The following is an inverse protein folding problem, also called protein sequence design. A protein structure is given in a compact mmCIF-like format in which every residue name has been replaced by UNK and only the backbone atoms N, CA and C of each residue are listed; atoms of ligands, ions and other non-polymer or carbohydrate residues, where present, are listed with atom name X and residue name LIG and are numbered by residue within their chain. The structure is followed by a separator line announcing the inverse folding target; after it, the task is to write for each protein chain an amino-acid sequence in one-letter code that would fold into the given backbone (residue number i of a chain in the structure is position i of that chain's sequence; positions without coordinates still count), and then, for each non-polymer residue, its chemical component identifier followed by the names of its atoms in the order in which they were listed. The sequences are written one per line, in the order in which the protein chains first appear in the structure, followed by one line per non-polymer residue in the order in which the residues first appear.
data_IF_341318002502
#
_entry.id   IF_341318002502
#
_cell.length_a   1.000
_cell.length_b   1.000
_cell.length_c   1.000
_cell.angle_alpha   90.00
_cell.angle_beta   90.00
_cell.angle_gamma   90.00
#
_symmetry.space_group_name_H-M   'P 1'
#
loop_
_entity.id
_entity.type
_entity.pdbx_description
1 polymer ?
#
# COMPACT_ATOMS: atom_id res chain seq x y z
N UNK A 1 -47.62 -28.94 -15.51
CA UNK A 1 -46.29 -29.13 -14.64
C UNK A 1 -45.41 -29.06 -14.77
N UNK A 2 -44.26 -29.06 -15.84
CA UNK A 2 -43.39 -28.74 -15.94
C UNK A 2 -42.55 -27.56 -15.56
N UNK A 3 -43.17 -26.46 -15.77
CA UNK A 3 -43.33 -24.73 -15.10
C UNK A 3 -43.12 -24.86 -13.92
N UNK A 4 -43.82 -25.80 -13.37
CA UNK A 4 -43.77 -25.32 -11.35
C UNK A 4 -42.88 -26.10 -11.11
N UNK A 5 -42.49 -27.44 -11.32
CA UNK A 5 -40.88 -28.13 -11.16
C UNK A 5 -39.65 -26.98 -11.38
N UNK A 6 -39.73 -26.50 -12.86
CA UNK A 6 -38.74 -25.59 -13.16
C UNK A 6 -38.55 -24.42 -11.91
N UNK A 7 -39.57 -24.16 -11.93
CA UNK A 7 -39.81 -22.26 -10.57
C UNK A 7 -38.99 -23.25 -9.08
N UNK A 8 -39.43 -24.30 -8.87
CA UNK A 8 -39.02 -25.18 -7.39
C UNK A 8 -37.81 -25.51 -7.79
N UNK A 9 -37.12 -25.89 -8.70
CA UNK A 9 -35.52 -26.15 -8.70
C UNK A 9 -34.87 -24.99 -8.74
N UNK A 10 -35.09 -23.84 -9.16
CA UNK A 10 -34.99 -22.60 -9.45
C UNK A 10 -34.79 -21.66 -8.16
N UNK A 11 -35.59 -22.19 -7.32
CA UNK A 11 -36.09 -21.77 -5.99
C UNK A 11 -35.76 -22.12 -5.16
N UNK A 12 -35.11 -23.49 -4.82
CA UNK A 12 -33.70 -24.34 -4.58
C UNK A 12 -32.30 -24.00 -4.63
N UNK A 13 -32.06 -23.98 -5.94
CA UNK A 13 -30.78 -23.39 -6.08
C UNK A 13 -30.50 -22.11 -5.47
N UNK A 14 -31.40 -21.28 -5.63
CA UNK A 14 -31.29 -19.87 -5.54
C UNK A 14 -30.67 -19.95 -3.65
N UNK A 15 -31.81 -20.43 -2.93
CA UNK A 15 -31.45 -20.69 -2.21
C UNK A 15 -30.40 -21.10 -1.10
N UNK A 16 -29.92 -22.39 -2.15
CA UNK A 16 -28.68 -22.85 -1.36
C UNK A 16 -27.01 -22.19 -1.91
N UNK A 17 -27.38 -21.20 -3.16
CA UNK A 17 -26.65 -20.35 -3.26
C UNK A 17 -26.61 -19.10 -1.78
N UNK A 18 -27.39 -18.60 -1.66
CA UNK A 18 -27.84 -17.64 -0.81
C UNK A 18 -26.71 -17.85 0.50
N UNK A 19 -26.86 -19.47 0.91
CA UNK A 19 -27.02 -20.38 2.41
C UNK A 19 -25.31 -19.96 2.17
N UNK A 20 -24.64 -20.42 0.83
CA UNK A 20 -23.04 -20.36 0.98
C UNK A 20 -22.63 -19.17 0.85
N UNK A 21 -22.90 -17.91 0.09
CA UNK A 21 -22.37 -16.68 0.39
C UNK A 21 -22.61 -16.73 2.23
N UNK A 22 -23.76 -16.62 2.85
CA UNK A 22 -23.93 -15.81 3.99
C UNK A 22 -22.83 -16.83 4.75
N UNK A 23 -22.23 -18.46 4.61
CA UNK A 23 -21.37 -18.90 4.97
C UNK A 23 -19.97 -18.69 4.73
N UNK A 24 -19.20 -18.53 3.81
CA UNK A 24 -18.66 -17.62 3.15
C UNK A 24 -18.69 -16.49 3.86
N UNK A 25 -19.37 -15.64 3.99
CA UNK A 25 -19.05 -14.39 4.63
C UNK A 25 -18.72 -14.45 5.94
N UNK A 26 -19.78 -14.83 6.82
CA UNK A 26 -18.45 -15.39 8.18
C UNK A 26 -17.60 -16.03 8.29
N UNK A 27 -17.33 -16.79 7.50
CA UNK A 27 -15.71 -17.87 7.69
C UNK A 27 -14.61 -16.46 7.60
N UNK A 28 -14.89 -15.70 6.36
CA UNK A 28 -14.32 -14.75 6.00
C UNK A 28 -13.89 -13.38 7.38
N UNK A 29 -15.12 -13.17 7.89
CA UNK A 29 -15.08 -12.37 9.14
C UNK A 29 -14.67 -12.87 10.18
N UNK A 30 -14.56 -14.29 10.40
CA UNK A 30 -13.34 -14.80 11.50
C UNK A 30 -12.00 -14.87 11.11
N UNK A 31 -11.87 -14.85 9.95
CA UNK A 31 -10.02 -14.80 9.18
C UNK A 31 -10.07 -13.64 9.43
N UNK A 32 -10.32 -12.39 9.41
CA UNK A 32 -10.50 -10.94 9.42
C UNK A 32 -9.99 -10.71 10.84
N UNK A 33 -10.60 -11.43 12.02
CA UNK A 33 -10.16 -10.90 13.18
C UNK A 33 -9.52 -12.08 13.92
N UNK A 34 -9.04 -13.07 13.36
CA UNK A 34 -8.11 -13.52 13.63
C UNK A 34 -6.38 -12.41 13.06
N UNK A 35 -6.67 -12.14 11.87
CA UNK A 35 -5.76 -11.66 11.11
C UNK A 35 -5.30 -9.95 12.45
N UNK A 36 -6.66 -9.28 12.43
CA UNK A 36 -6.62 -8.00 13.17
C UNK A 36 -6.09 -8.36 14.94
N UNK A 37 -6.15 -9.44 15.32
CA UNK A 37 -5.59 -9.83 16.55
C UNK A 37 -3.86 -10.58 16.67
N UNK A 38 -3.61 -10.50 15.75
CA UNK A 38 -2.47 -11.24 14.91
C UNK A 38 -1.56 -9.63 14.53
N UNK A 39 -2.30 -8.64 14.31
CA UNK A 39 -1.48 -7.17 13.54
C UNK A 39 -1.55 -6.38 15.22
N UNK A 40 -2.58 -6.83 16.26
CA UNK A 40 -2.22 -6.19 17.38
C UNK A 40 -1.06 -6.40 18.52
N UNK A 41 -0.89 -7.89 18.16
CA UNK A 41 0.27 -8.75 18.55
C UNK A 41 1.58 -8.37 18.31
N UNK A 42 1.56 -8.14 16.95
CA UNK A 42 2.91 -7.56 16.33
C UNK A 42 3.31 -6.05 16.66
N UNK A 43 2.12 -5.17 16.43
CA UNK A 43 2.25 -4.06 16.81
C UNK A 43 2.43 -4.10 18.21
N UNK A 44 2.05 -4.56 19.43
CA UNK A 44 2.42 -4.31 20.92
C UNK A 44 3.90 -4.41 21.00
N UNK A 45 4.91 -5.01 20.16
CA UNK A 45 6.07 -4.75 20.28
C UNK A 45 7.02 -4.12 20.27
N UNK A 46 6.51 -2.62 19.82
CA UNK A 46 6.88 -1.35 19.57
C UNK A 46 6.40 -0.44 20.91
N UNK A 47 5.41 -0.98 21.92
CA UNK A 47 4.98 -0.29 22.73
C UNK A 47 6.27 0.26 23.97
N UNK A 48 6.82 -0.73 24.36
CA UNK A 48 8.01 -0.50 25.83
C UNK A 48 9.16 0.22 25.06
N UNK A 49 9.25 0.17 24.07
CA UNK A 49 10.47 0.48 23.09
C UNK A 49 10.28 2.16 23.04
N UNK A 50 9.14 2.21 22.56
CA UNK A 50 8.96 3.93 22.09
C UNK A 50 8.62 4.63 23.46
N UNK A 51 8.19 4.12 24.72
CA UNK A 51 7.92 4.43 26.08
C UNK A 51 9.66 4.39 27.10
N UNK A 52 10.11 3.85 26.40
CA UNK A 52 11.70 4.28 26.83
C UNK A 52 12.94 4.47 25.87
N UNK A 53 12.50 4.93 24.75
CA UNK A 53 13.19 5.87 23.83
C UNK A 53 12.59 6.86 24.28
N UNK A 54 11.23 7.41 24.79
CA UNK A 54 10.73 8.90 25.09
C UNK A 54 11.46 9.14 26.56
N UNK A 55 11.49 8.27 27.20
CA UNK A 55 12.26 8.75 29.00
C UNK A 55 13.64 8.66 28.57
N UNK A 56 14.43 8.03 27.55
CA UNK A 56 15.96 8.57 27.36
C UNK A 56 15.58 9.67 26.27
N UNK A 57 15.15 10.10 25.64
CA UNK A 57 15.08 11.21 24.94
C UNK A 57 14.48 12.57 26.12
N UNK A 58 13.77 12.60 27.30
CA UNK A 58 13.46 13.14 28.03
C UNK A 58 14.66 13.54 29.17
N UNK A 59 15.79 12.80 29.44
CA UNK A 59 17.02 12.82 30.24
C UNK A 59 18.09 13.17 29.64
N UNK A 60 18.01 12.93 28.79
CA UNK A 60 19.10 13.26 27.51
C UNK A 60 19.46 14.72 26.60
N UNK A 61 17.87 15.25 26.08
CA UNK A 61 17.86 16.11 26.01
C UNK A 61 19.04 17.53 25.66
N UNK A 62 18.97 18.17 27.03
CA UNK A 62 19.71 18.73 26.98
C UNK A 62 20.86 18.58 26.90
N UNK A 63 21.52 17.51 27.14
CA UNK A 63 23.33 17.19 26.61
C UNK A 63 23.24 17.17 25.16
N UNK A 64 22.55 16.45 24.22
CA UNK A 64 21.89 15.86 22.81
C UNK A 64 22.25 17.75 22.61
N UNK A 65 21.38 18.76 22.70
CA UNK A 65 21.26 19.91 22.43
C UNK A 65 22.51 20.83 22.11
N UNK A 66 22.98 20.58 23.96
CA UNK A 66 24.36 21.33 24.23
C UNK A 66 25.60 20.87 22.92
N UNK A 67 25.78 19.58 22.86
CA UNK A 67 26.48 19.10 21.55
C UNK A 67 26.52 19.59 20.11
N UNK A 68 25.00 19.99 19.91
CA UNK A 68 24.50 20.60 18.57
C UNK A 68 24.74 22.13 18.70
N UNK A 69 24.73 22.94 19.92
CA UNK A 69 25.39 24.09 20.04
C UNK A 69 26.72 24.79 20.31
N UNK A 70 27.37 23.59 19.64
CA UNK A 70 29.22 24.14 20.42
C UNK A 70 29.62 23.50 18.95
N UNK A 71 30.89 24.57 18.33
CA UNK A 71 31.74 24.44 17.43
C UNK A 71 33.16 24.02 17.99
N UNK A 72 34.00 23.45 17.22
CA UNK A 72 35.50 22.91 17.91
C UNK A 72 36.12 24.46 17.39
N UNK A 73 35.70 25.57 17.06
CA UNK A 73 36.52 26.85 16.55
C UNK A 73 36.14 27.89 17.11
N UNK A 74 35.28 27.53 18.19
CA UNK A 74 34.32 28.68 18.78
C UNK A 74 33.25 29.16 18.13
N UNK A 75 33.03 30.39 18.46
CA UNK A 75 31.40 31.10 17.93
C UNK A 75 31.83 32.12 16.88
N UNK A 76 32.55 32.41 16.14
CA UNK A 76 32.74 33.69 15.38
C UNK A 76 32.28 32.64 13.99
N UNK A 77 31.51 33.66 13.33
CA UNK A 77 30.29 33.36 12.21
C UNK A 77 29.54 31.88 12.38
N UNK A 78 29.29 31.22 13.68
CA UNK A 78 28.81 30.16 14.20
C UNK A 78 26.98 31.02 14.11
N UNK A 79 26.68 32.02 14.64
CA UNK A 79 25.43 32.48 14.55
C UNK A 79 24.79 32.86 13.16
N UNK A 80 25.66 32.60 12.03
CA UNK A 80 24.77 32.32 10.93
C UNK A 80 24.22 30.97 10.38
N UNK A 81 25.43 30.37 10.68
CA UNK A 81 24.67 28.94 11.01
C UNK A 81 23.58 28.34 11.44
N UNK A 82 23.56 28.75 13.10
CA UNK A 82 22.25 28.54 13.68
C UNK A 82 20.87 29.38 13.33
N UNK A 83 21.51 30.50 12.71
CA UNK A 83 20.40 31.22 11.94
C UNK A 83 19.82 30.38 11.09
N UNK A 84 20.75 30.17 9.84
CA UNK A 84 20.46 28.69 8.86
C UNK A 84 19.55 27.57 9.47
N UNK A 85 19.78 27.10 10.10
CA UNK A 85 19.31 25.86 10.80
C UNK A 85 18.04 26.03 11.46
N UNK A 86 17.68 26.97 11.98
CA UNK A 86 16.29 27.89 12.61
C UNK A 86 15.40 28.38 11.45
N UNK A 87 15.90 28.63 10.08
CA UNK A 87 15.48 29.12 9.16
C UNK A 87 15.13 27.75 8.50
N UNK A 88 15.64 27.29 8.54
CA UNK A 88 15.34 25.70 7.89
C UNK A 88 14.92 24.97 8.66
N UNK A 89 14.36 25.48 9.67
CA UNK A 89 13.33 23.98 10.83
C UNK A 89 14.02 23.00 11.40
N UNK A 90 15.19 23.62 11.76
CA UNK A 90 16.04 22.48 12.85
C UNK A 90 17.50 22.28 11.77
N UNK A 91 17.32 22.13 10.41
CA UNK A 91 17.71 21.71 9.37
C UNK A 91 19.25 22.46 8.95
N UNK A 92 20.62 22.40 8.89
CA UNK A 92 21.57 22.69 8.30
C UNK A 92 22.49 21.53 7.76
N UNK A 93 22.07 21.57 6.15
CA UNK A 93 23.27 20.82 5.63
C UNK A 93 24.38 22.12 4.76
N UNK A 94 26.30 21.80 4.80
CA UNK A 94 26.87 22.50 3.91
C UNK A 94 27.66 20.87 3.22
N UNK A 95 28.38 21.55 2.51
CA UNK A 95 29.29 21.23 1.72
C UNK A 95 30.84 21.04 2.46
N UNK A 96 30.73 22.18 3.47
CA UNK A 96 32.34 22.32 3.89
C UNK A 96 32.21 22.53 5.43
N UNK A 97 30.79 21.86 6.36
CA UNK A 97 30.18 22.11 7.03
C UNK A 97 29.50 20.92 7.91
N UNK A 98 30.07 20.21 9.08
CA UNK A 98 28.73 19.14 8.77
C UNK A 98 27.41 19.31 9.37
N UNK A 99 26.54 18.36 8.59
CA UNK A 99 25.18 18.28 8.48
C UNK A 99 24.70 18.47 10.36
N UNK A 100 24.06 19.35 10.02
CA UNK A 100 23.30 19.79 11.86
C UNK A 100 21.79 19.45 11.70
N UNK A 101 21.22 18.78 12.15
CA UNK A 101 20.18 18.21 11.97
C UNK A 101 19.25 18.30 13.89
N UNK A 102 18.34 19.23 14.52
CA UNK A 102 17.84 19.28 15.92
C UNK A 102 17.19 18.68 15.84
N UNK A 103 16.43 18.28 14.58
CA UNK A 103 15.42 17.18 15.00
C UNK A 103 15.59 15.65 15.41
N UNK A 104 16.51 15.54 14.12
CA UNK A 104 16.95 14.03 13.97
C UNK A 104 17.93 13.73 15.54
N UNK A 105 19.07 14.81 15.81
CA UNK A 105 19.65 14.74 17.50
C UNK A 105 19.00 14.27 18.49
N UNK A 106 17.71 15.12 18.34
CA UNK A 106 16.67 15.12 19.78
C UNK A 106 15.67 13.75 19.77
N UNK A 107 15.70 13.23 19.03
CA UNK A 107 14.81 12.22 18.72
C UNK A 107 15.39 11.19 18.30
N UNK A 108 17.03 11.14 18.37
CA UNK A 108 17.74 9.88 18.02
C UNK A 108 17.67 8.58 19.45
N UNK A 109 17.66 8.86 20.66
CA UNK A 109 17.38 7.94 21.31
C UNK A 109 16.22 7.54 21.53
N UNK A 110 14.86 8.02 20.96
CA UNK A 110 13.83 7.30 20.58
C UNK A 110 13.99 5.90 19.70
N UNK A 111 14.93 6.90 18.43
CA UNK A 111 15.53 5.50 17.31
C UNK A 111 16.39 4.99 17.55
N UNK A 112 16.98 4.66 18.39
CA UNK A 112 18.13 4.19 19.41
C UNK A 112 17.00 2.30 19.94
N UNK A 113 16.22 3.05 20.48
CA UNK A 113 15.23 1.86 21.47
C UNK A 113 14.50 1.08 20.18
N UNK A 114 13.81 1.97 19.33
CA UNK A 114 13.14 1.59 18.50
C UNK A 114 13.33 0.87 17.09
N UNK A 115 14.29 1.09 16.77
CA UNK A 115 15.26 0.28 15.28
C UNK A 115 15.18 -1.08 15.60
N UNK A 116 15.48 -1.69 16.50
CA UNK A 116 16.19 -2.76 17.20
C UNK A 116 15.05 -4.08 16.45
N UNK A 117 13.50 -3.21 16.73
CA UNK A 117 12.20 -4.02 16.74
C UNK A 117 11.65 -3.78 15.67
N UNK A 118 11.14 -2.32 15.28
CA UNK A 118 10.73 -1.78 14.06
C UNK A 118 11.35 -2.52 12.45
N UNK A 119 12.00 -3.32 12.45
CA UNK A 119 12.77 -3.42 11.13
C UNK A 119 11.57 -4.81 11.45
N UNK A 120 11.87 -5.87 12.47
CA UNK A 120 11.19 -6.91 12.94
C UNK A 120 9.93 -7.11 12.28
N UNK A 121 8.81 -6.18 13.07
CA UNK A 121 7.25 -5.86 12.51
C UNK A 121 6.93 -5.97 11.21
N UNK A 122 8.05 -5.52 10.05
CA UNK A 122 7.81 -5.44 8.83
C UNK A 122 8.66 -6.42 8.00
N UNK A 123 9.39 -6.88 8.84
CA UNK A 123 10.44 -8.31 7.59
C UNK A 123 9.35 -9.38 6.93
N UNK A 124 10.00 -9.79 5.98
CA UNK A 124 9.18 -10.90 5.08
C UNK A 124 10.36 -11.67 5.12
N UNK A 125 9.61 -12.98 5.54
CA UNK A 125 10.15 -14.43 5.54
C UNK A 125 9.91 -15.03 6.91
N UNK A 126 9.81 -16.12 7.30
CA UNK A 126 9.47 -16.54 9.02
C UNK A 126 10.71 -16.18 9.78
N UNK A 127 10.01 -15.53 10.99
CA UNK A 127 10.31 -15.28 12.18
C UNK A 127 10.61 -16.15 13.28
N UNK A 128 11.74 -16.91 13.76
CA UNK A 128 11.62 -17.35 14.83
C UNK A 128 10.93 -17.47 15.92
N UNK A 129 10.10 -15.60 16.29
CA UNK A 129 9.31 -15.72 16.83
C UNK A 129 7.54 -15.39 16.91
N UNK A 130 7.09 -14.75 16.06
CA UNK A 130 5.46 -14.78 15.13
C UNK A 130 5.59 -13.10 15.77
N UNK A 131 6.92 -12.22 15.50
CA UNK A 131 6.64 -10.63 15.85
C UNK A 131 6.73 -10.15 14.27
N UNK A 132 6.73 -10.10 12.95
CA UNK A 132 6.78 -10.11 11.80
C UNK A 132 5.28 -9.77 11.71
N UNK A 133 4.44 -8.80 10.61
CA UNK A 133 3.35 -8.88 10.40
C UNK A 133 3.06 -9.63 8.64
N UNK A 134 4.45 -9.94 8.02
CA UNK A 134 3.70 -10.50 6.82
C UNK A 134 3.23 -11.69 6.26
N UNK A 135 4.22 -12.50 7.29
CA UNK A 135 3.64 -13.47 7.53
C UNK A 135 2.36 -13.92 8.05
N UNK A 136 1.83 -13.27 9.20
CA UNK A 136 0.64 -13.27 9.57
C UNK A 136 -0.70 -12.85 7.84
N UNK A 137 -0.39 -11.79 7.32
CA UNK A 137 -0.76 -11.76 5.92
C UNK A 137 -0.85 -12.56 5.29
N UNK A 138 0.27 -13.71 4.73
CA UNK A 138 0.55 -14.84 3.69
C UNK A 138 -0.23 -15.89 4.74
N UNK A 139 -0.49 -15.71 5.61
CA UNK A 139 -1.07 -16.59 6.35
C UNK A 139 -2.77 -16.52 5.92
N UNK A 140 -3.19 -15.26 6.55
CA UNK A 140 -4.32 -14.64 6.06
C UNK A 140 -4.83 -15.38 4.32
N UNK A 141 -3.77 -14.85 3.57
CA UNK A 141 -4.08 -15.22 1.79
C UNK A 141 -4.34 -17.02 1.77
N UNK A 142 -3.38 -17.70 2.21
CA UNK A 142 -3.67 -18.90 2.03
C UNK A 142 -4.84 -19.72 2.58
N UNK A 143 -5.43 -18.71 4.03
CA UNK A 143 -6.55 -19.52 4.63
C UNK A 143 -7.68 -19.33 3.70
N UNK A 144 -7.49 -17.70 3.33
CA UNK A 144 -8.64 -17.30 2.31
C UNK A 144 -9.06 -18.16 1.00
N UNK A 145 -7.40 -17.95 0.50
CA UNK A 145 -7.79 -19.08 -0.59
C UNK A 145 -8.23 -20.51 -0.78
N UNK A 146 -8.01 -21.33 0.48
CA UNK A 146 -8.15 -22.42 0.52
C UNK A 146 -9.61 -22.36 1.44
N UNK A 147 -10.49 -21.89 2.17
CA UNK A 147 -11.29 -21.62 2.37
C UNK A 147 -12.36 -21.49 1.06
N UNK A 148 -12.28 -20.97 0.10
CA UNK A 148 -12.86 -20.19 -0.81
C UNK A 148 -12.46 -21.43 -2.32
N UNK A 149 -11.57 -22.51 -2.11
CA UNK A 149 -11.67 -23.51 -2.84
C UNK A 149 -11.96 -24.58 -2.24
N UNK A 150 -12.23 -24.62 -0.97
CA UNK A 150 -13.68 -25.99 -0.30
C UNK A 150 -14.87 -25.49 -0.95
N UNK A 151 -15.51 -24.08 -0.70
CA UNK A 151 -16.73 -23.84 -0.35
C UNK A 151 -17.07 -23.82 -2.76
N UNK A 152 -15.97 -24.03 -3.03
CA UNK A 152 -16.05 -23.81 -4.69
C UNK A 152 -16.26 -24.94 -4.95
N UNK A 153 -15.57 -26.25 -4.39
CA UNK A 153 -15.65 -27.78 -4.58
C UNK A 153 -17.01 -28.32 -4.23
N UNK A 154 -17.63 -27.57 -2.70
CA UNK A 154 -19.09 -27.91 -2.50
C UNK A 154 -19.74 -27.53 -3.12
N UNK A 155 -19.93 -25.83 -4.12
CA UNK A 155 -20.82 -25.38 -5.15
C UNK A 155 -20.96 -26.15 -6.65
N UNK A 156 -19.78 -27.04 -6.81
CA UNK A 156 -20.13 -27.61 -8.12
C UNK A 156 -19.20 -27.09 -9.06
N UNK A 157 -18.01 -26.45 -8.50
CA UNK A 157 -17.24 -25.00 -9.52
C UNK A 157 -16.20 -26.48 -10.39
N UNK A 158 -16.28 -27.20 -10.27
CA UNK A 158 -16.14 -28.42 -10.88
C UNK A 158 -16.07 -28.00 -12.55
N UNK A 159 -17.85 -28.05 -12.63
CA UNK A 159 -17.56 -27.32 -14.41
C UNK A 159 -17.93 -25.78 -14.44
N UNK A 160 -17.37 -24.83 -13.66
CA UNK A 160 -17.27 -23.43 -13.90
C UNK A 160 -15.72 -23.44 -13.52
N UNK A 161 -15.09 -23.24 -14.47
CA UNK A 161 -13.91 -22.62 -14.18
C UNK A 161 -13.08 -21.63 -14.54
N UNK A 162 -14.15 -20.78 -15.05
CA UNK A 162 -14.30 -19.04 -15.06
C UNK A 162 -14.10 -18.53 -13.84
N UNK A 163 -15.61 -18.74 -13.02
CA UNK A 163 -15.84 -18.77 -11.52
C UNK A 163 -14.38 -18.53 -10.50
N UNK A 164 -14.06 -19.67 -10.63
CA UNK A 164 -12.63 -20.47 -9.92
C UNK A 164 -11.53 -19.21 -10.02
N UNK A 165 -11.63 -19.73 -11.40
CA UNK A 165 -10.07 -18.23 -12.07
C UNK A 165 -10.70 -16.87 -11.65
N UNK A 166 -11.37 -16.58 -11.24
CA UNK A 166 -11.74 -14.90 -11.24
C UNK A 166 -11.53 -14.73 -9.81
N UNK A 167 -12.27 -15.55 -9.17
CA UNK A 167 -11.96 -15.60 -7.30
C UNK A 167 -10.73 -15.99 -6.91
N UNK A 168 -9.50 -16.52 -7.72
CA UNK A 168 -8.27 -17.11 -7.26
C UNK A 168 -7.22 -15.62 -7.53
N UNK A 169 -7.53 -14.88 -8.97
CA UNK A 169 -7.22 -13.80 -9.77
C UNK A 169 -7.21 -12.52 -8.61
N UNK A 170 -8.85 -12.37 -8.41
CA UNK A 170 -8.99 -11.12 -7.14
C UNK A 170 -8.58 -11.21 -6.09
N UNK A 171 -8.82 -12.04 -5.49
CA UNK A 171 -7.81 -12.91 -3.82
C UNK A 171 -6.13 -12.35 -3.91
N UNK A 172 -6.07 -12.63 -4.98
CA UNK A 172 -4.53 -12.33 -5.71
C UNK A 172 -4.02 -10.56 -5.71
N UNK A 173 -4.92 -9.93 -6.16
CA UNK A 173 -4.91 -8.54 -6.87
C UNK A 173 -5.47 -7.79 -5.44
N UNK A 174 -6.08 -8.57 -4.46
CA UNK A 174 -5.97 -7.38 -3.58
C UNK A 174 -5.41 -7.78 -2.43
N UNK A 175 -4.67 -8.95 -2.58
CA UNK A 175 -3.38 -9.09 -1.29
C UNK A 175 -2.46 -8.48 -1.79
N UNK A 176 -1.67 -8.75 -3.17
CA UNK A 176 -0.48 -7.66 -3.38
C UNK A 176 -1.38 -6.40 -2.96
N UNK A 177 -1.72 -5.82 -3.25
CA UNK A 177 -2.93 -4.28 -3.14
C UNK A 177 -1.97 -4.45 -1.52
N UNK A 178 -2.74 -5.19 -0.97
CA UNK A 178 -2.65 -5.24 0.52
C UNK A 178 -0.81 -4.95 1.12
N UNK A 179 -0.18 -5.50 0.65
CA UNK A 179 1.93 -5.19 0.65
C UNK A 179 1.80 -4.39 0.86
N UNK A 180 1.48 -3.67 -0.91
CA UNK A 180 1.67 -2.54 -1.16
C UNK A 180 1.23 -1.24 -0.61
N UNK A 181 0.21 -1.35 0.79
CA UNK A 181 -0.35 0.08 1.25
C UNK A 181 0.27 -0.22 2.65
N UNK A 182 0.78 -1.39 3.32
CA UNK A 182 1.43 -1.40 4.59
C UNK A 182 2.78 -1.13 4.27
N UNK A 183 3.75 -1.31 3.30
CA UNK A 183 5.00 -0.82 2.83
C UNK A 183 4.96 0.97 2.39
N UNK A 184 4.41 1.47 1.86
CA UNK A 184 4.01 2.61 1.92
C UNK A 184 3.69 3.46 3.22
N UNK A 185 2.82 2.91 4.34
CA UNK A 185 2.42 3.18 5.56
C UNK A 185 3.62 3.01 6.56
N UNK A 186 4.33 1.95 6.43
CA UNK A 186 5.92 1.57 7.08
C UNK A 186 6.29 2.92 7.14
N UNK A 187 7.16 3.79 5.73
CA UNK A 187 8.03 5.05 6.22
C UNK A 187 7.11 6.00 6.94
N UNK A 188 6.32 6.11 6.28
CA UNK A 188 5.11 7.53 7.41
C UNK A 188 5.00 6.58 9.18
N UNK A 189 5.16 5.76 9.44
CA UNK A 189 5.07 5.16 11.02
C UNK A 189 6.61 5.83 11.26
N UNK A 190 7.87 5.24 10.45
CA UNK A 190 8.77 5.48 11.09
C UNK A 190 9.06 7.01 11.18
N UNK A 191 8.90 7.58 10.23
CA UNK A 191 9.36 9.05 9.85
C UNK A 191 8.36 10.28 10.99
N UNK A 192 7.38 9.63 11.45
CA UNK A 192 6.35 10.26 12.46
C UNK A 192 6.81 10.71 13.69
N UNK A 193 7.85 10.33 14.17
CA UNK A 193 8.68 10.59 15.46
C UNK A 193 9.34 12.06 15.21
N UNK A 194 9.99 12.07 14.28
CA UNK A 194 11.10 13.44 13.93
C UNK A 194 9.95 14.21 12.89
N UNK A 195 8.94 14.04 12.28
CA UNK A 195 8.06 14.91 11.94
C UNK A 195 7.06 15.78 13.11
N UNK A 196 7.00 14.91 14.22
CA UNK A 196 6.24 15.37 14.86
C UNK A 196 6.81 16.43 15.69
N UNK A 197 8.00 15.90 16.40
CA UNK A 197 8.89 17.48 17.03
C UNK A 197 9.39 18.29 16.52
N UNK A 198 9.60 17.91 15.13
CA UNK A 198 9.82 18.96 14.14
C UNK A 198 8.86 19.94 14.37
N UNK A 199 7.05 19.69 14.27
CA UNK A 199 6.08 20.34 14.22
C UNK A 199 5.85 21.22 15.65
N UNK A 200 6.33 20.33 16.37
CA UNK A 200 5.95 21.51 17.90
C UNK A 200 7.61 22.09 17.71
N UNK A 201 8.21 22.10 17.41
CA UNK A 201 9.33 23.53 17.26
C UNK A 201 9.37 24.44 16.19
N UNK A 202 8.75 24.13 15.34
CA UNK A 202 8.12 25.25 14.34
C UNK A 202 7.23 25.67 14.45
N UNK A 203 6.71 27.10 14.08
CA UNK A 203 5.55 27.59 13.96
C UNK A 203 4.33 26.95 13.21
N UNK A 204 3.39 26.53 13.50
CA UNK A 204 1.90 26.27 12.97
C UNK A 204 1.45 27.35 12.36
N UNK A 205 1.94 27.12 11.06
CA UNK A 205 1.28 27.82 9.93
C UNK A 205 0.10 27.16 9.51
N UNK A 206 -1.59 27.01 10.00
CA UNK A 206 -2.15 25.92 8.80
C UNK A 206 -2.09 26.53 7.84
N UNK A 207 -2.10 25.65 6.84
CA UNK A 207 -2.29 25.53 5.23
C UNK A 207 -4.14 25.37 4.97
N UNK A 208 -4.65 26.43 5.17
CA UNK A 208 -6.57 26.43 4.78
C UNK A 208 -7.12 27.64 4.85
N UNK A 209 -6.44 28.75 5.39
CA UNK A 209 -6.67 30.01 5.14
C UNK A 209 -8.08 30.46 6.79
N UNK A 210 -7.89 29.24 7.86
CA UNK A 210 -8.52 29.50 8.76
C UNK A 210 -7.53 30.31 9.81
N UNK A 211 -7.11 31.25 9.93
CA UNK A 211 -6.37 31.91 11.11
C UNK A 211 -6.07 31.19 12.20
N UNK A 212 -5.96 30.18 12.95
CA UNK A 212 -5.18 30.38 14.25
C UNK A 212 -4.69 30.99 14.95
N UNK A 213 -4.99 32.22 15.46
CA UNK A 213 -4.11 33.12 15.60
C UNK A 213 -3.73 32.63 17.14
N UNK A 214 -2.74 31.72 17.08
CA UNK A 214 -1.84 31.51 18.37
C UNK A 214 -0.75 32.10 18.20
N UNK A 215 -0.45 33.50 18.87
CA UNK A 215 0.01 33.89 19.33
C UNK A 215 1.26 33.53 19.71
N UNK A 216 1.66 32.39 20.07
CA UNK A 216 3.26 31.51 20.49
C UNK A 216 4.06 31.59 19.38
N UNK A 217 4.97 32.09 19.98
CA UNK A 217 6.27 32.62 19.66
C UNK A 217 6.94 31.36 19.12
N UNK A 218 7.47 30.59 18.27
CA UNK A 218 7.75 29.09 18.18
C UNK A 218 9.19 29.71 18.22
N UNK A 219 9.87 28.62 18.14
CA UNK A 219 11.61 28.15 18.69
C UNK A 219 12.36 28.76 18.09
N UNK A 220 12.27 28.17 16.94
CA UNK A 220 13.05 28.45 15.62
C UNK A 220 12.79 29.99 15.11
N UNK A 221 11.44 30.66 14.93
CA UNK A 221 11.34 31.57 14.40
C UNK A 221 12.06 33.17 15.03
N UNK A 222 12.00 32.52 16.43
CA UNK A 222 12.38 33.84 17.25
C UNK A 222 14.43 33.84 17.89
N UNK A 223 14.69 32.32 17.29
CA UNK A 223 16.30 32.43 17.43
C UNK A 223 16.45 33.04 16.23
N UNK A 224 15.91 33.05 14.92
CA UNK A 224 16.23 33.41 13.60
C UNK A 224 16.08 34.75 13.50
N UNK A 225 15.07 35.46 13.84
CA UNK A 225 15.55 37.03 14.19
C UNK A 225 16.18 37.57 14.96
N UNK A 226 17.17 36.63 15.97
CA UNK A 226 18.07 37.84 16.81
C UNK A 226 19.44 38.09 16.13
N UNK A 227 20.07 39.34 15.93
CA UNK A 227 21.47 39.99 15.75
C UNK A 227 21.89 40.64 16.22
N UNK A 228 23.17 41.33 15.96
CA UNK A 228 23.69 42.00 16.89
C UNK A 228 24.59 41.75 17.98
N UNK A 229 25.33 42.51 18.50
CA UNK A 229 26.48 41.88 19.78
C UNK A 229 25.96 40.45 20.16
N UNK A 230 26.54 39.80 20.50
CA UNK A 230 26.13 38.34 21.11
C UNK A 230 24.98 37.38 20.93
N UNK A 231 24.67 37.68 19.74
CA UNK A 231 23.51 37.04 18.97
C UNK A 231 23.70 35.96 18.78
N UNK A 232 24.81 34.94 18.99
CA UNK A 232 25.03 33.69 19.16
C UNK A 232 24.47 33.11 20.49
N UNK A 233 25.19 33.84 21.30
CA UNK A 233 24.95 33.10 22.88
C UNK A 233 23.31 33.30 23.42
N UNK A 234 22.75 34.52 22.88
CA UNK A 234 21.35 34.38 22.59
C UNK A 234 20.26 33.46 22.16
N UNK A 235 20.64 33.54 20.70
CA UNK A 235 20.24 32.43 19.92
C UNK A 235 20.66 30.97 20.84
N UNK A 236 21.29 30.81 21.36
CA UNK A 236 21.44 29.21 21.91
C UNK A 236 20.52 29.30 23.28
N UNK A 237 20.69 30.39 23.72
CA UNK A 237 19.48 30.37 25.40
C UNK A 237 18.24 30.19 24.48
N UNK A 238 17.87 31.17 23.44
CA UNK A 238 16.04 30.73 22.56
C UNK A 238 16.21 29.50 22.49
N UNK A 239 17.03 28.63 22.18
CA UNK A 239 16.71 27.32 21.88
C UNK A 239 16.89 26.44 22.84
N UNK A 240 17.41 26.41 24.00
CA UNK A 240 17.59 25.80 25.34
C UNK A 240 16.35 26.31 25.87
N UNK A 241 16.33 27.34 26.13
CA UNK A 241 14.46 27.78 26.62
C UNK A 241 12.92 27.10 26.10
N UNK A 242 13.05 27.36 24.32
CA UNK A 242 12.38 26.91 24.02
C UNK A 242 11.66 25.25 23.89
N UNK A 243 13.42 24.65 23.40
CA UNK A 243 13.22 23.06 23.62
C UNK A 243 13.20 22.48 25.11
N UNK A 244 13.25 23.64 26.64
CA UNK A 244 13.08 23.10 27.85
C UNK A 244 11.33 23.09 27.97
N UNK A 245 10.94 24.00 27.48
CA UNK A 245 9.59 24.16 27.24
C UNK A 245 9.06 23.28 26.85
N UNK A 246 8.88 22.90 25.20
CA UNK A 246 8.66 22.15 24.40
C UNK A 246 8.63 20.38 25.23
N UNK A 247 9.55 20.58 26.12
CA UNK A 247 9.50 18.97 26.62
C UNK A 247 9.06 18.93 28.22
N UNK A 248 8.62 20.29 28.83
CA UNK A 248 7.77 20.48 29.96
C UNK A 248 6.24 20.19 28.89
N UNK A 249 6.14 20.47 28.13
CA UNK A 249 4.83 20.63 27.85
C UNK A 249 4.27 18.87 27.18
N UNK A 250 5.12 18.37 26.69
CA UNK A 250 5.30 16.51 26.55
C UNK A 250 5.36 16.64 25.24
N UNK A 251 6.42 17.43 24.71
CA UNK A 251 6.56 17.25 23.00
C UNK A 251 6.99 15.63 22.49
N UNK A 252 7.99 14.69 23.65
CA UNK A 252 8.50 13.46 23.31
C UNK A 252 6.80 12.70 23.47
N UNK A 253 6.15 12.76 24.22
CA UNK A 253 4.74 12.25 24.46
C UNK A 253 3.67 11.84 23.17
N UNK A 254 3.37 13.65 23.07
CA UNK A 254 3.11 13.75 21.76
C UNK A 254 3.68 12.92 20.54
N UNK A 255 5.06 12.55 20.56
CA UNK A 255 5.76 11.92 19.17
C UNK A 255 5.39 10.31 19.26
N UNK A 256 5.54 9.94 20.20
CA UNK A 256 4.88 8.94 20.93
C UNK A 256 3.70 8.46 20.20
N UNK A 257 2.80 8.82 20.92
CA UNK A 257 0.70 8.95 20.86
C UNK A 257 0.89 8.88 18.77
N UNK A 258 1.28 9.93 18.49
CA UNK A 258 1.79 10.30 16.82
C UNK A 258 1.51 8.82 16.07
N UNK A 259 2.97 7.97 16.61
CA UNK A 259 3.46 6.64 16.15
C UNK A 259 2.63 5.76 16.35
N UNK A 260 1.85 5.73 17.52
CA UNK A 260 1.06 4.67 17.80
C UNK A 260 -0.24 4.92 16.97
N UNK A 261 -0.47 5.91 17.06
CA UNK A 261 -1.50 6.68 16.05
C UNK A 261 -1.36 6.14 14.68
N UNK A 262 -0.22 6.03 14.28
CA UNK A 262 -0.03 5.73 12.97
C UNK A 262 0.13 3.71 12.86
N UNK A 263 0.10 3.21 13.76
CA UNK A 263 -0.05 1.80 13.91
C UNK A 263 -1.22 1.39 13.74
N UNK A 264 -2.55 2.36 14.41
CA UNK A 264 -3.46 2.12 14.75
C UNK A 264 -4.35 2.46 13.36
N UNK A 265 -3.94 3.75 12.41
CA UNK A 265 -4.41 3.74 11.48
C UNK A 265 -4.53 2.66 10.44
N UNK A 266 -2.70 2.30 10.35
CA UNK A 266 -2.30 1.40 9.67
C UNK A 266 -3.32 -0.10 9.99
N UNK A 267 -3.48 -0.73 11.23
CA UNK A 267 -4.55 -1.88 11.56
C UNK A 267 -5.58 -1.66 10.98
N UNK A 268 -6.25 -0.35 11.02
CA UNK A 268 -7.48 -0.39 10.37
C UNK A 268 -7.68 0.01 8.90
N UNK A 269 -6.76 0.74 8.32
CA UNK A 269 -6.10 0.62 7.06
C UNK A 269 -6.42 -0.52 6.32
N UNK A 270 -5.86 -1.90 6.90
CA UNK A 270 -5.87 -3.12 6.54
C UNK A 270 -6.88 -4.23 6.23
N UNK A 271 -7.54 -3.84 8.29
CA UNK A 271 -8.73 -4.25 8.41
C UNK A 271 -9.90 -3.76 7.02
N UNK A 272 -10.28 -2.33 7.05
CA UNK A 272 -10.99 -1.91 6.02
C UNK A 272 -10.90 -2.40 4.49
N UNK A 273 -9.23 -2.51 3.94
CA UNK A 273 -9.38 -2.61 2.53
C UNK A 273 -10.01 -4.07 2.21
N UNK A 274 -9.49 -5.25 3.74
CA UNK A 274 -9.59 -6.65 2.82
C UNK A 274 -10.94 -6.83 3.30
N UNK A 275 -11.75 -6.24 4.07
CA UNK A 275 -13.22 -6.36 4.22
C UNK A 275 -13.86 -5.71 3.23
N UNK A 276 -13.73 -4.71 2.61
CA UNK A 276 -14.39 -3.95 1.37
C UNK A 276 -13.78 -4.88 0.27
N UNK A 277 -12.48 -4.91 -0.01
CA UNK A 277 -12.48 -6.10 -0.97
C UNK A 277 -12.73 -7.57 -1.21
N UNK A 278 -12.90 -8.05 -0.05
CA UNK A 278 -13.77 -9.20 -0.04
C UNK A 278 -15.00 -8.99 -0.16
N UNK A 279 -15.65 -8.30 0.19
CA UNK A 279 -17.13 -7.73 0.13
C UNK A 279 -17.52 -7.35 -1.35
N UNK A 280 -16.43 -6.55 -2.20
CA UNK A 280 -16.83 -6.86 -3.36
C UNK A 280 -16.96 -7.72 -4.42
N UNK A 281 -15.59 -8.48 -4.22
CA UNK A 281 -15.33 -9.90 -4.91
C UNK A 281 -16.56 -11.06 -4.59
N UNK A 282 -17.54 -10.70 -3.39
CA UNK A 282 -18.14 -11.58 -3.46
C UNK A 282 -19.75 -11.02 -3.65
N UNK A 283 -20.08 -9.89 -3.94
CA UNK A 283 -20.68 -9.44 -4.54
C UNK A 283 -21.07 -9.40 -5.98
N UNK A 284 -20.01 -9.08 -6.81
CA UNK A 284 -19.68 -9.80 -7.82
C UNK A 284 -19.63 -11.12 -8.61
N UNK A 285 -18.82 -12.18 -7.19
CA UNK A 285 -19.21 -13.52 -7.74
C UNK A 285 -20.70 -13.57 -7.71
N UNK A 286 -21.86 -13.08 -6.70
CA UNK A 286 -23.21 -13.15 -6.62
C UNK A 286 -23.96 -12.65 -7.60
N UNK A 287 -23.21 -11.64 -8.47
CA UNK A 287 -24.42 -11.14 -9.23
C UNK A 287 -23.78 -11.58 -10.57
N UNK A 288 -23.04 -11.94 -11.34
CA UNK A 288 -22.65 -12.70 -11.88
C UNK A 288 -23.60 -14.46 -11.96
N UNK A 289 -24.69 -14.80 -11.34
CA UNK A 289 -25.80 -15.47 -11.41
C UNK A 289 -27.28 -15.23 -12.12
N UNK A 290 -27.51 -13.89 -11.52
CA UNK A 290 -28.83 -12.90 -11.81
C UNK A 290 -28.79 -11.99 -13.25
N UNK A 291 -28.58 -12.46 -14.31
CA UNK A 291 -28.97 -11.27 -15.02
C UNK A 291 -27.96 -11.34 -16.01
N UNK A 292 -27.09 -11.68 -16.72
CA UNK A 292 -26.46 -11.47 -17.55
C UNK A 292 -26.89 -12.60 -18.56
N UNK A 293 -27.28 -13.64 -18.33
CA UNK A 293 -27.42 -14.95 -19.40
C UNK A 293 -28.80 -14.46 -20.14
N UNK A 294 -29.94 -13.66 -19.68
CA UNK A 294 -30.83 -13.05 -20.05
C UNK A 294 -30.82 -11.77 -21.26
N UNK A 295 -29.68 -11.25 -21.18
CA UNK A 295 -29.48 -9.93 -22.36
C UNK A 295 -27.94 -10.46 -22.96
N UNK A 296 -27.48 -11.47 -23.12
CA UNK A 296 -26.53 -11.51 -24.17
C UNK A 296 -27.50 -12.08 -25.35
N UNK A 297 -27.65 -11.62 -26.40
CA UNK A 297 -28.15 -12.15 -27.42
C UNK A 297 -27.25 -13.71 -27.70
N UNK A 298 -28.51 -14.33 -28.24
CA UNK A 298 -28.19 -16.35 -28.46
C UNK A 298 -27.40 -16.13 -29.56
N UNK A 299 -25.84 -16.09 -29.46
CA UNK A 299 -24.92 -15.95 -30.24
C UNK A 299 -24.58 -17.36 -30.84
N UNK A 300 -25.22 -18.43 -31.11
CA UNK A 300 -25.07 -19.53 -31.24
C UNK A 300 -25.46 -19.65 -32.91
N UNK A 301 -26.64 -18.85 -33.27
CA UNK A 301 -26.72 -19.08 -34.96
C UNK A 301 -25.46 -18.01 -35.32
N UNK A 302 -25.13 -17.01 -34.58
CA UNK A 302 -23.74 -16.46 -35.42
C UNK A 302 -22.70 -17.24 -35.54
N UNK A 303 -22.32 -17.79 -34.27
CA UNK A 303 -21.55 -18.87 -34.25
C UNK A 303 -21.59 -19.94 -35.52
N UNK A 304 -22.76 -20.67 -35.34
CA UNK A 304 -23.06 -21.43 -37.08
C UNK A 304 -22.66 -21.04 -37.89
N UNK A 305 -23.26 -19.60 -38.53
CA UNK A 305 -23.01 -19.30 -39.57
C UNK A 305 -21.69 -18.87 -40.08
N UNK A 306 -21.09 -18.34 -39.06
CA UNK A 306 -19.74 -18.08 -39.27
C UNK A 306 -19.11 -19.11 -39.34
N UNK A 307 -19.01 -20.43 -38.73
CA UNK A 307 -18.39 -22.28 -39.45
C UNK A 307 -18.41 -21.87 -40.74
N UNK A 308 -20.20 -21.94 -40.96
CA UNK A 308 -20.18 -22.96 -42.24
C UNK A 308 -20.09 -21.65 -43.19
N UNK A 309 -19.57 -20.13 -43.24
CA UNK A 309 -19.30 -19.24 -43.75
C UNK A 309 -17.40 -19.66 -44.14
N UNK A 310 -16.53 -19.94 -42.74
CA UNK A 310 -15.70 -20.49 -43.07
C UNK A 310 -15.09 -21.84 -43.25
N UNK A 311 -15.96 -22.89 -43.66
CA UNK A 311 -15.79 -23.98 -44.53
C UNK A 311 -16.22 -23.23 -46.01
N UNK A 312 -17.17 -22.93 -46.40
CA UNK A 312 -17.67 -22.23 -47.57
C UNK A 312 -16.15 -21.62 -47.94
N UNK A 313 -15.59 -20.55 -47.23
CA UNK A 313 -14.63 -19.75 -47.86
C UNK A 313 -12.66 -20.87 -48.01
N UNK A 314 -12.92 -21.55 -46.96
CA UNK A 314 -11.72 -22.91 -47.34
C UNK A 314 -12.01 -23.57 -48.69
N UNK A 315 -13.38 -24.14 -48.79
CA UNK A 315 -13.62 -24.77 -50.06
C UNK A 315 -13.47 -23.90 -51.17
N UNK A 316 -13.54 -22.57 -51.08
CA UNK A 316 -13.67 -21.61 -52.67
C UNK A 316 -12.23 -21.95 -52.80
N UNK A 317 -11.14 -21.19 -51.72
CA UNK A 317 -9.59 -21.17 -51.54
C UNK A 317 -9.24 -22.68 -52.43
N UNK A 318 -9.45 -23.70 -51.59
CA UNK A 318 -9.00 -24.65 -52.84
C UNK A 318 -9.38 -25.43 -53.89
N UNK A 319 -10.78 -25.19 -54.58
CA UNK A 319 -10.96 -25.13 -55.48
C UNK A 319 -10.58 -23.65 -56.24
N UNK A 320 -10.01 -23.03 -55.81
CA UNK A 320 -9.07 -21.79 -56.72
C UNK A 320 -8.01 -21.99 -56.89
N UNK A 321 -6.76 -23.00 -55.95
CA UNK A 321 -5.82 -23.47 -55.79
C UNK A 321 -5.81 -24.12 -56.71
N UNK A 322 -6.60 -25.01 -57.16
CA UNK A 322 -6.53 -26.32 -58.30
C UNK A 322 -7.28 -25.86 -59.45
N UNK A 323 -7.93 -24.63 -59.40
CA UNK A 323 -7.94 -23.96 -60.75
C UNK A 323 -6.78 -23.19 -61.60
N UNK A 324 -5.73 -22.99 -60.28
CA UNK A 324 -4.51 -22.06 -60.91
C UNK A 324 -3.60 -23.19 -61.25
N UNK A 325 -3.47 -24.24 -60.56
CA UNK A 325 -2.76 -25.11 -61.11
C UNK A 325 -2.87 -25.91 -61.97
N UNK A 326 -4.34 -26.03 -62.53
CA UNK A 326 -4.54 -26.66 -63.79
C UNK A 326 -4.13 -25.87 -64.88
N UNK A 327 -4.71 -24.31 -64.90
CA UNK A 327 -4.08 -22.99 -65.82
C UNK A 327 -2.45 -22.94 -66.05
N UNK A 328 -1.85 -23.60 -64.65
CA UNK A 328 0.21 -23.75 -64.87
C UNK A 328 0.05 -24.88 -65.57
N UNK A 329 -0.48 -25.93 -65.70
CA UNK A 329 -0.59 -27.16 -66.14
C UNK A 329 -0.64 -27.27 -67.76
N UNK A 330 -2.19 -26.38 -68.17
CA UNK A 330 -2.32 -25.78 -69.42
C UNK A 330 -1.09 -25.18 -70.26
N UNK A 331 -0.34 -24.31 -69.57
CA UNK A 331 0.28 -23.29 -69.89
C UNK A 331 1.54 -23.99 -70.06
N UNK A 332 1.93 -24.77 -69.55
CA UNK A 332 3.43 -25.72 -69.71
C UNK A 332 2.85 -26.40 -70.88
N UNK A 333 2.25 -27.44 -71.11
CA UNK A 333 1.60 -28.00 -71.96
C UNK A 333 1.43 -27.57 -73.22
N UNK A 334 1.32 -25.69 -73.35
CA UNK A 334 0.92 -25.45 -74.77
C UNK A 334 2.45 -25.00 -75.33
N UNK A 335 2.68 -25.31 -76.53
CA UNK A 335 3.97 -25.75 -77.33
C UNK A 335 4.32 -24.10 -77.75
N UNK A 336 5.53 -23.38 -77.02
CA UNK A 336 6.22 -22.42 -77.49
C UNK A 336 6.30 -22.12 -78.96
N UNK A 337 5.94 -21.50 -79.57
CA UNK A 337 6.46 -20.57 -80.93
C UNK A 337 7.93 -20.83 -80.55
N UNK A 338 7.98 -20.94 -80.88
CA UNK A 338 9.92 -21.03 -81.70
C UNK A 338 9.82 -20.20 -82.60
N UNK A 339 10.33 -19.12 -82.44
CA UNK A 339 10.29 -17.64 -83.64
C UNK A 339 11.34 -18.67 -85.04
N UNK A 340 10.69 -18.07 -86.35
CA UNK A 340 11.85 -18.72 -86.99
C UNK A 340 12.98 -17.49 -87.17
N UNK A 341 13.91 -17.81 -87.32
CA UNK A 341 16.03 -17.68 -87.07
C UNK A 341 15.78 -16.95 -88.48
N UNK A 342 16.75 -16.41 -88.50
CA UNK A 342 17.12 -14.69 -89.08
C UNK A 342 17.68 -16.06 -91.15
N UNK A 343 17.64 -14.90 -91.65
CA UNK A 343 18.56 -15.11 -92.73
C UNK A 343 19.51 -13.51 -92.15
#
# INVERSE_FOLDING_TARGET
MIKLQKNKVLKEKLKSEYLHVSGLRRSVEEKIQLLEKAIDQCFAHIVQPLQEGVRNARSSYQRILGACLVRSRGNQGFHQTLKAVCLKNGIYASRTLGRIDLNEAITQPIYEQIDPVFGGIFRSGKPTDGSALMPHIDAFKHSLQEKMMEIGIRNGWKYDGYKKSFLIQEISAILGGLEGHILRKKRRIYESLSTSVQNDLKPCYEENGATCMNIYKCMYVEAAQITGKKACERMKDVLRRGLDQQVAEGMFERAQERMQHQFHQLKNGITEKVKGSVTAMLTLASSQGDGLHKELADVKSEYKEMEKLHRSLREAAENALLRRAMQDFLLRMSPSKSGPPKT
#
